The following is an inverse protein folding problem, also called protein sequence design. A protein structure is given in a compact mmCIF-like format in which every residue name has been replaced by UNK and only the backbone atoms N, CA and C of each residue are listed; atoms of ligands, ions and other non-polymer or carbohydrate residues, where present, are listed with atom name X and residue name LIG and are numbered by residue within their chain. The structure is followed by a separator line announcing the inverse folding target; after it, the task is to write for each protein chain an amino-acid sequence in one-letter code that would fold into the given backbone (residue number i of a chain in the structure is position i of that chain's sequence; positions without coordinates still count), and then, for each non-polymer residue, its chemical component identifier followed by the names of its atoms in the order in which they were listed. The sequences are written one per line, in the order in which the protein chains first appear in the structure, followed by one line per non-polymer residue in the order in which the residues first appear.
data_IF_121940016224
#
_entry.id   IF_121940016224
#
_cell.length_a   1.000
_cell.length_b   1.000
_cell.length_c   1.000
_cell.angle_alpha   90.00
_cell.angle_beta   90.00
_cell.angle_gamma   90.00
#
_symmetry.space_group_name_H-M   'P 1'
#
loop_
_entity.id
_entity.type
_entity.pdbx_description
1 polymer ?
#
# COMPACT_ATOMS: atom_id res chain seq x y z
N UNK A 1 -59.52 16.56 -19.70
CA UNK A 1 -58.62 15.75 -18.84
C UNK A 1 -57.47 15.11 -19.36
N UNK A 2 -56.19 16.06 -19.05
CA UNK A 2 -55.31 15.49 -19.09
C UNK A 2 -54.50 14.58 -20.38
N UNK A 3 -53.73 15.51 -20.91
CA UNK A 3 -52.69 14.66 -21.85
C UNK A 3 -51.12 14.78 -21.34
N UNK A 4 -50.49 13.58 -20.91
CA UNK A 4 -49.12 13.57 -21.61
C UNK A 4 -48.63 12.26 -21.42
N UNK A 5 -47.51 12.04 -23.04
CA UNK A 5 -46.56 11.82 -23.22
C UNK A 5 -45.21 12.21 -22.30
N UNK A 6 -44.25 11.15 -22.11
CA UNK A 6 -42.97 10.95 -22.08
C UNK A 6 -42.60 10.22 -21.16
N UNK A 7 -41.18 9.73 -21.67
CA UNK A 7 -40.07 8.68 -21.31
C UNK A 7 -39.57 9.27 -20.07
N UNK A 8 -39.38 8.74 -19.07
CA UNK A 8 -38.04 8.41 -18.22
C UNK A 8 -37.72 7.33 -17.87
N UNK A 9 -36.68 6.22 -18.63
CA UNK A 9 -36.12 4.81 -17.75
C UNK A 9 -35.39 6.36 -16.85
N UNK A 10 -34.89 5.82 -15.50
CA UNK A 10 -33.61 6.60 -15.31
C UNK A 10 -32.66 5.43 -15.65
N UNK A 11 -31.75 5.24 -16.33
CA UNK A 11 -30.25 4.90 -16.54
C UNK A 11 -29.66 5.78 -15.36
N UNK A 12 -29.27 5.81 -13.88
CA UNK A 12 -28.69 5.94 -13.49
C UNK A 12 -27.06 5.22 -13.99
N UNK A 13 -26.14 5.29 -14.19
CA UNK A 13 -24.78 5.07 -14.34
C UNK A 13 -24.77 4.71 -12.72
N UNK A 14 -24.31 2.94 -13.04
CA UNK A 14 -23.73 2.55 -11.56
C UNK A 14 -22.66 2.98 -11.18
N UNK A 15 -22.24 3.80 -9.96
CA UNK A 15 -21.01 4.19 -9.64
C UNK A 15 -19.79 3.45 -9.58
N UNK A 16 -19.31 3.58 -10.93
CA UNK A 16 -17.77 3.02 -11.48
C UNK A 16 -16.68 2.70 -10.10
N UNK A 17 -17.10 3.10 -9.08
CA UNK A 17 -15.72 3.04 -8.15
C UNK A 17 -15.92 1.62 -7.30
N UNK A 18 -16.77 0.70 -7.55
CA UNK A 18 -16.88 -0.68 -6.81
C UNK A 18 -16.32 -2.13 -7.63
N UNK A 19 -15.55 -1.36 -8.37
CA UNK A 19 -15.17 -2.80 -9.62
C UNK A 19 -13.54 -2.94 -9.75
N UNK A 20 -12.91 -1.27 -8.73
CA UNK A 20 -11.59 -1.23 -8.57
C UNK A 20 -10.64 -2.54 -7.98
N UNK A 21 -11.28 -3.58 -6.92
CA UNK A 21 -10.98 -4.06 -6.44
C UNK A 21 -11.05 -5.76 -6.77
N UNK A 22 -10.98 -5.78 -7.79
CA UNK A 22 -11.27 -7.56 -8.12
C UNK A 22 -9.48 -7.67 -9.15
N UNK A 23 -8.57 -6.72 -8.85
CA UNK A 23 -6.88 -6.99 -9.49
C UNK A 23 -6.05 -6.26 -8.41
N UNK A 24 -5.11 -7.47 -8.40
CA UNK A 24 -4.16 -6.91 -7.54
C UNK A 24 -3.29 -5.49 -8.50
N UNK A 25 -3.19 -4.50 -7.94
CA UNK A 25 -2.54 -3.46 -8.01
C UNK A 25 -0.96 -2.96 -7.91
N UNK A 26 -0.35 -2.15 -8.28
CA UNK A 26 1.12 -2.06 -7.88
C UNK A 26 0.99 -0.20 -7.92
N UNK A 27 1.64 0.55 -7.13
CA UNK A 27 1.38 1.89 -6.86
C UNK A 27 3.41 2.29 -6.86
N UNK A 28 3.76 3.24 -7.74
CA UNK A 28 4.59 3.76 -7.18
C UNK A 28 4.72 5.23 -7.26
N UNK A 29 5.51 5.33 -5.83
CA UNK A 29 5.30 6.98 -5.55
C UNK A 29 5.88 7.37 -4.41
N UNK A 30 6.40 8.52 -4.23
CA UNK A 30 7.47 9.13 -3.25
C UNK A 30 7.10 9.30 -1.43
N UNK A 31 7.99 8.68 -0.80
CA UNK A 31 7.30 8.13 0.53
C UNK A 31 8.28 9.31 1.38
N UNK A 32 8.71 8.85 2.37
CA UNK A 32 9.10 9.99 3.37
C UNK A 32 10.52 10.30 2.82
N UNK A 33 11.12 11.23 3.33
CA UNK A 33 12.12 12.21 2.52
C UNK A 33 12.23 11.78 1.47
N UNK A 34 11.39 12.00 0.13
CA UNK A 34 11.21 11.50 -1.25
C UNK A 34 11.91 10.28 -1.62
N UNK A 35 12.25 8.94 -0.78
CA UNK A 35 12.50 8.10 -1.06
C UNK A 35 11.43 7.70 -1.52
N UNK A 36 12.03 6.67 -2.94
CA UNK A 36 11.05 6.16 -3.78
C UNK A 36 10.39 4.66 -2.97
N UNK A 37 8.78 4.33 -3.02
CA UNK A 37 8.48 3.26 -2.46
C UNK A 37 7.13 2.74 -3.48
N UNK A 38 7.20 1.61 -2.91
CA UNK A 38 6.01 0.62 -4.04
C UNK A 38 4.64 0.30 -2.51
N UNK A 39 3.58 0.49 -3.14
CA UNK A 39 2.26 -0.04 -2.72
C UNK A 39 1.75 -1.04 -3.25
N UNK A 40 1.72 -2.24 -2.92
CA UNK A 40 1.22 -3.41 -3.09
C UNK A 40 -0.30 -3.35 -2.61
N UNK A 41 -0.96 -3.24 -3.56
CA UNK A 41 -2.71 -4.06 -2.85
C UNK A 41 -2.98 -5.17 -3.50
N UNK A 42 -3.47 -6.21 -2.57
CA UNK A 42 -4.49 -7.37 -3.29
C UNK A 42 -6.11 -6.73 -3.54
N UNK A 43 -6.57 -8.05 -4.24
CA UNK A 43 -8.14 -7.60 -4.73
C UNK A 43 -8.99 -7.91 -2.85
N UNK A 44 -8.67 -8.76 -2.31
CA UNK A 44 -9.36 -8.71 -0.83
C UNK A 44 -8.64 -7.70 -0.19
N UNK A 45 -8.04 -6.58 -0.35
CA UNK A 45 -7.96 -5.49 0.80
C UNK A 45 -6.41 -5.14 1.49
N UNK A 46 -6.01 -6.55 1.35
CA UNK A 46 -4.64 -6.45 1.83
C UNK A 46 -3.53 -5.49 1.23
N UNK A 47 -2.62 -5.12 2.07
CA UNK A 47 -1.65 -4.27 1.45
C UNK A 47 -0.31 -4.21 2.02
N UNK A 48 0.45 -3.95 1.46
CA UNK A 48 2.13 -3.60 1.36
C UNK A 48 2.48 -2.63 1.36
N UNK A 49 3.75 -1.98 1.71
CA UNK A 49 4.49 -1.14 0.98
C UNK A 49 5.81 -1.63 1.09
N UNK A 50 6.45 -1.32 0.21
CA UNK A 50 8.04 -1.33 0.41
C UNK A 50 9.10 -0.07 -0.23
N UNK A 51 9.63 0.18 0.28
CA UNK A 51 10.82 0.91 0.39
C UNK A 51 11.92 0.40 -0.93
N UNK A 52 12.17 0.86 -1.90
CA UNK A 52 13.48 0.48 -2.38
C UNK A 52 14.53 0.80 -2.30
N UNK A 53 14.82 1.67 -1.26
CA UNK A 53 15.82 1.69 -0.46
C UNK A 53 16.06 0.53 0.39
N UNK A 54 17.64 -0.59 0.24
CA UNK A 54 17.48 -1.98 0.85
C UNK A 54 16.00 -2.74 0.44
N UNK A 55 15.63 -2.23 -0.20
CA UNK A 55 14.01 -3.60 -0.16
C UNK A 55 12.72 -3.66 0.75
N UNK A 56 12.94 -2.27 1.51
CA UNK A 56 12.79 -2.50 3.00
C UNK A 56 11.56 -2.86 3.44
N UNK A 57 10.50 -3.69 3.99
CA UNK A 57 9.08 -3.61 3.69
C UNK A 57 8.70 -2.58 4.83
N UNK A 58 8.40 -2.24 5.10
CA UNK A 58 7.71 -1.18 5.83
C UNK A 58 6.27 -0.97 6.71
N UNK A 59 5.35 -1.65 5.85
CA UNK A 59 4.55 -1.84 6.37
C UNK A 59 3.79 -3.09 5.46
N UNK A 60 2.84 -4.06 6.50
CA UNK A 60 1.64 -4.80 5.92
C UNK A 60 0.12 -4.75 6.58
N UNK A 61 -0.61 -4.61 5.72
CA UNK A 61 -2.03 -4.34 6.26
C UNK A 61 -2.74 -5.97 5.90
N UNK A 62 -3.75 -6.25 6.62
CA UNK A 62 -4.46 -7.63 6.40
C UNK A 62 -5.78 -6.76 5.49
N UNK A 63 -6.68 -7.96 5.55
CA UNK A 63 -7.83 -7.03 4.96
C UNK A 63 -8.76 -6.08 5.43
N UNK A 64 -8.56 -6.32 6.98
CA UNK A 64 -9.31 -5.40 7.73
C UNK A 64 -8.60 -4.08 8.02
N UNK A 65 -7.54 -4.31 7.46
CA UNK A 65 -6.54 -2.84 7.00
C UNK A 65 -5.68 -2.39 8.76
N UNK A 66 -5.56 -3.58 9.14
CA UNK A 66 -4.82 -3.94 10.59
C UNK A 66 -3.42 -3.87 10.54
N UNK A 67 -2.53 -3.37 10.60
CA UNK A 67 -1.03 -2.83 10.62
C UNK A 67 -0.19 -4.13 11.01
N UNK A 68 0.46 -5.53 10.63
CA UNK A 68 0.40 -6.25 11.02
C UNK A 68 2.40 -6.37 11.10
N UNK A 69 2.87 -5.03 10.61
CA UNK A 69 4.43 -4.89 11.30
C UNK A 69 4.46 -3.90 12.26
N UNK A 70 5.43 -4.09 12.99
CA UNK A 70 6.08 -3.09 13.69
C UNK A 70 7.43 -2.10 13.07
N UNK A 71 6.86 -0.44 13.23
CA UNK A 71 7.59 0.26 12.58
C UNK A 71 7.99 1.12 13.14
N UNK A 72 9.18 1.50 13.99
CA UNK A 72 9.39 2.72 14.88
C UNK A 72 9.10 3.94 14.24
N UNK A 73 8.46 4.33 15.87
CA UNK A 73 8.23 5.81 15.23
C UNK A 73 9.49 7.22 15.30
N UNK A 74 10.29 6.60 15.68
CA UNK A 74 12.20 7.28 15.43
C UNK A 74 12.36 6.45 14.04
N UNK A 75 12.01 5.99 13.14
CA UNK A 75 12.49 5.23 11.88
C UNK A 75 13.27 6.51 11.24
N UNK A 76 14.08 6.55 11.16
CA UNK A 76 14.77 7.48 9.84
C UNK A 76 14.79 6.91 8.55
N UNK A 77 14.03 7.62 7.55
CA UNK A 77 14.67 7.33 6.23
C UNK A 77 15.33 7.95 5.48
N UNK A 78 16.64 7.43 5.82
CA UNK A 78 17.68 8.58 5.00
C UNK A 78 18.81 7.45 4.91
N UNK A 79 19.28 7.35 3.70
CA UNK A 79 20.38 6.61 3.21
C UNK A 79 21.47 7.41 3.64
N UNK A 80 22.63 6.92 4.48
CA UNK A 80 22.64 5.04 4.29
C UNK A 80 21.87 4.37 5.61
N UNK A 81 21.61 5.26 6.41
CA UNK A 81 21.12 4.53 7.66
C UNK A 81 19.99 3.32 7.41
N UNK A 82 19.69 2.17 7.83
CA UNK A 82 18.85 1.51 7.56
C UNK A 82 17.36 1.73 8.16
N UNK A 83 16.11 1.58 7.79
CA UNK A 83 14.86 1.84 8.44
C UNK A 83 15.11 1.09 9.62
N UNK A 84 14.04 1.73 10.48
CA UNK A 84 14.06 0.74 12.13
C UNK A 84 12.66 0.26 12.29
N UNK A 85 12.44 -0.93 12.37
CA UNK A 85 11.00 -1.64 12.09
C UNK A 85 10.93 -2.58 11.11
N UNK A 86 9.99 -2.92 10.39
CA UNK A 86 9.10 -3.33 9.17
C UNK A 86 10.36 -4.81 9.32
N UNK A 87 10.49 -5.05 7.75
CA UNK A 87 11.62 -6.20 7.53
C UNK A 87 12.84 -5.98 7.01
N UNK A 88 13.56 -5.57 7.33
CA UNK A 88 15.31 -5.22 6.49
C UNK A 88 15.77 -6.66 6.26
N UNK A 89 16.78 -6.29 5.25
CA UNK A 89 17.08 -7.34 3.87
C UNK A 89 18.39 -6.90 4.74
N UNK A 90 18.98 -8.22 5.61
CA UNK A 90 20.63 -8.62 5.88
C UNK A 90 21.71 -9.30 4.70
N UNK A 91 22.29 -8.82 3.53
CA UNK A 91 22.85 -9.59 2.87
C UNK A 91 24.44 -9.39 2.10
N UNK A 92 25.32 -9.96 1.98
CA UNK A 92 25.26 -11.08 1.85
C UNK A 92 25.43 -11.75 3.24
N UNK A 93 25.97 -11.37 4.56
CA UNK A 93 26.28 -11.75 5.77
C UNK A 93 25.15 -11.53 6.74
N UNK A 94 24.97 -12.16 7.56
CA UNK A 94 24.40 -11.50 9.03
C UNK A 94 25.49 -11.41 9.44
N UNK A 95 25.34 -10.07 10.19
CA UNK A 95 26.63 -9.71 11.06
C UNK A 95 25.75 -10.11 12.37
N UNK A 96 26.01 -11.23 12.97
CA UNK A 96 26.33 -11.88 14.32
C UNK A 96 27.54 -11.74 14.80
N UNK A 97 27.65 -10.34 15.45
CA UNK A 97 29.07 -9.94 16.48
C UNK A 97 28.85 -11.40 17.71
N UNK A 98 29.64 -12.09 17.61
CA UNK A 98 29.92 -12.55 18.87
C UNK A 98 30.43 -11.58 19.69
N UNK A 99 29.48 -11.67 20.65
CA UNK A 99 29.92 -11.46 22.23
C UNK A 99 31.32 -12.01 22.63
#
# INVERSE_FOLDING_TARGET
MSTNEKDKIPSSPLPSSSLQSLTPFVDFSKGINGLDKVILRDSRGSSAEVYLYGGHVTSWKNDHGEELLFLSNKAVFKPPKAIRGGIPICFPQLFWKKR
#
